data_IF_634102577978
#
_entry.id   IF_634102577978
#
_cell.length_a   1.000
_cell.length_b   1.000
_cell.length_c   1.000
_cell.angle_alpha   90.00
_cell.angle_beta   90.00
_cell.angle_gamma   90.00
#
_symmetry.space_group_name_H-M   'P 1'
#
loop_
_entity.id
_entity.type
_entity.pdbx_description
1 polymer ?
#
# COMPACT_ATOMS: atom_id res chain seq x y z
N UNK A 1 -15.72 -51.11 40.73
CA UNK A 1 -15.21 -51.54 39.40
C UNK A 1 -13.67 -52.42 39.25
N UNK A 2 -13.84 -53.22 38.43
CA UNK A 2 -12.79 -54.11 38.24
C UNK A 2 -11.40 -52.99 37.92
N UNK A 3 -10.41 -53.34 37.98
CA UNK A 3 -9.12 -52.53 37.41
C UNK A 3 -9.25 -52.13 36.11
N UNK A 4 -9.86 -53.64 35.72
CA UNK A 4 -9.65 -53.45 33.95
C UNK A 4 -10.83 -52.58 33.37
N UNK A 5 -11.79 -52.23 34.12
CA UNK A 5 -12.64 -51.06 34.06
C UNK A 5 -12.20 -49.78 33.51
N UNK A 6 -11.09 -49.63 34.72
CA UNK A 6 -11.04 -48.43 34.97
C UNK A 6 -9.66 -47.96 33.87
N UNK A 7 -8.99 -48.75 33.66
CA UNK A 7 -8.01 -48.89 32.55
C UNK A 7 -8.75 -48.61 31.16
N UNK A 8 -9.36 -49.68 31.07
CA UNK A 8 -10.43 -48.85 29.96
C UNK A 8 -10.88 -47.90 29.86
N UNK A 9 -11.40 -46.62 30.71
CA UNK A 9 -12.09 -45.98 31.07
C UNK A 9 -10.67 -44.85 30.97
N UNK A 10 -9.64 -44.95 31.25
CA UNK A 10 -8.67 -44.01 31.22
C UNK A 10 -7.76 -43.53 29.86
N UNK A 11 -8.01 -45.43 28.96
CA UNK A 11 -7.58 -45.32 27.68
C UNK A 11 -8.50 -44.42 26.92
N UNK A 12 -9.98 -44.64 26.98
CA UNK A 12 -11.24 -43.78 26.04
C UNK A 12 -10.82 -42.71 26.64
N UNK A 13 -10.34 -42.24 27.71
CA UNK A 13 -10.35 -40.86 27.64
C UNK A 13 -9.05 -39.74 27.39
N UNK A 14 -7.77 -40.80 27.32
CA UNK A 14 -6.55 -40.69 25.71
C UNK A 14 -7.11 -40.57 24.76
N UNK A 15 -7.91 -41.43 24.27
CA UNK A 15 -8.29 -40.95 22.76
C UNK A 15 -8.63 -40.15 22.64
N UNK A 16 -9.81 -40.21 23.23
CA UNK A 16 -10.81 -38.83 23.41
C UNK A 16 -9.99 -37.36 23.07
N UNK A 17 -9.20 -37.04 24.30
CA UNK A 17 -8.17 -35.92 24.39
C UNK A 17 -7.34 -35.78 22.98
N UNK A 18 -6.86 -37.17 22.30
CA UNK A 18 -6.31 -37.28 21.50
C UNK A 18 -7.00 -36.68 19.98
N UNK A 19 -7.87 -37.35 19.73
CA UNK A 19 -9.12 -37.05 19.18
C UNK A 19 -9.29 -35.45 18.93
N UNK A 20 -9.88 -35.06 20.37
CA UNK A 20 -9.97 -33.48 20.43
C UNK A 20 -8.87 -32.45 19.85
N UNK A 21 -7.71 -32.78 20.78
CA UNK A 21 -6.42 -32.20 20.14
C UNK A 21 -6.12 -32.25 18.74
N UNK A 22 -6.34 -33.02 18.00
CA UNK A 22 -5.82 -33.82 16.54
C UNK A 22 -6.89 -32.19 15.63
N UNK A 23 -8.62 -32.58 16.34
CA UNK A 23 -9.28 -31.80 15.65
C UNK A 23 -8.63 -30.38 16.09
N UNK A 24 -8.74 -29.84 17.39
CA UNK A 24 -8.01 -28.44 17.23
C UNK A 24 -7.05 -28.06 16.18
N UNK A 25 -6.04 -28.92 16.08
CA UNK A 25 -4.53 -28.60 15.22
C UNK A 25 -5.26 -28.63 13.69
N UNK A 26 -6.09 -29.05 13.96
CA UNK A 26 -6.74 -29.09 11.97
C UNK A 26 -7.38 -27.77 11.83
N UNK A 27 -8.26 -27.65 12.70
CA UNK A 27 -9.28 -26.70 12.70
C UNK A 27 -8.11 -25.27 12.47
N UNK A 28 -7.41 -24.96 13.77
CA UNK A 28 -6.30 -23.91 13.69
C UNK A 28 -5.57 -24.03 12.62
N UNK A 29 -5.22 -25.17 12.26
CA UNK A 29 -4.31 -24.89 10.41
C UNK A 29 -5.49 -24.46 9.31
N UNK A 30 -7.10 -25.34 9.32
CA UNK A 30 -7.62 -24.79 8.49
C UNK A 30 -7.93 -23.08 8.78
N UNK A 31 -8.10 -22.76 10.03
CA UNK A 31 -8.46 -20.72 10.19
C UNK A 31 -7.18 -20.40 9.65
N UNK A 32 -5.87 -20.63 9.49
CA UNK A 32 -4.49 -20.10 9.54
C UNK A 32 -4.90 -20.48 7.92
N UNK A 33 -4.90 -21.36 7.06
CA UNK A 33 -4.95 -21.40 5.25
C UNK A 33 -6.59 -20.70 5.35
N UNK A 34 -6.86 -19.34 5.47
CA UNK A 34 -7.24 -18.69 4.58
C UNK A 34 -6.23 -18.32 3.03
N UNK A 35 -6.10 -19.08 2.46
CA UNK A 35 -5.20 -18.83 1.05
C UNK A 35 -6.05 -17.37 0.86
N UNK A 36 -4.97 -16.56 0.80
CA UNK A 36 -5.39 -15.19 0.14
C UNK A 36 -5.22 -15.42 -1.25
N UNK A 37 -6.16 -15.89 -1.91
CA UNK A 37 -6.32 -15.56 -3.03
C UNK A 37 -5.90 -14.12 -3.49
N UNK A 38 -4.79 -13.72 -4.18
CA UNK A 38 -4.31 -12.58 -4.80
C UNK A 38 -5.44 -12.45 -5.57
N UNK A 39 -6.68 -11.62 -5.72
CA UNK A 39 -7.24 -11.52 -6.57
C UNK A 39 -7.04 -10.51 -7.94
N UNK A 40 -5.45 -10.33 -7.92
CA UNK A 40 -4.85 -9.80 -8.79
C UNK A 40 -3.56 -10.76 -9.61
N UNK A 41 -3.63 -11.99 -9.25
CA UNK A 41 -2.00 -12.53 -9.70
C UNK A 41 -2.44 -13.07 -11.27
N UNK A 42 -0.96 -12.56 -11.78
CA UNK A 42 -1.54 -12.81 -12.98
C UNK A 42 -1.95 -11.52 -14.18
N UNK A 43 -2.44 -10.47 -13.70
CA UNK A 43 -2.62 -9.02 -14.14
C UNK A 43 -1.25 -8.27 -14.60
N UNK A 44 -0.70 -7.97 -15.98
CA UNK A 44 0.08 -7.45 -16.34
C UNK A 44 -0.05 -5.84 -15.48
N UNK A 45 0.61 -5.61 -14.08
CA UNK A 45 1.14 -4.55 -13.61
C UNK A 45 2.54 -3.61 -14.23
N UNK A 46 2.19 -2.42 -13.91
CA UNK A 46 3.36 -1.53 -14.56
C UNK A 46 4.25 -1.86 -13.25
N UNK A 47 5.60 -1.74 -13.12
CA UNK A 47 6.24 -1.41 -12.19
C UNK A 47 6.92 -0.17 -12.17
N UNK A 48 6.82 0.69 -10.86
CA UNK A 48 7.09 1.63 -11.21
C UNK A 48 8.45 2.02 -11.42
N UNK A 49 9.07 3.36 -12.18
CA UNK A 49 10.39 3.66 -12.28
C UNK A 49 10.85 4.87 -11.64
N UNK A 50 12.19 4.58 -11.27
CA UNK A 50 12.89 5.53 -9.92
C UNK A 50 12.94 6.43 -11.06
N UNK A 51 12.51 7.72 -10.44
CA UNK A 51 12.36 9.08 -11.09
C UNK A 51 13.76 9.62 -10.99
N UNK A 52 14.17 9.97 -12.55
CA UNK A 52 15.86 10.78 -12.38
C UNK A 52 15.75 12.09 -11.73
N UNK A 53 16.44 11.92 -10.77
CA UNK A 53 16.97 13.35 -10.21
C UNK A 53 17.65 13.96 -11.25
N UNK A 54 16.97 15.44 -11.08
CA UNK A 54 17.90 16.42 -12.44
C UNK A 54 19.17 16.54 -11.57
N UNK A 55 20.17 16.04 -11.87
CA UNK A 55 21.59 16.01 -11.43
C UNK A 55 22.23 16.49 -12.51
N UNK A 56 22.68 17.75 -12.21
CA UNK A 56 23.41 18.89 -13.55
C UNK A 56 24.27 17.60 -14.12
N UNK A 57 24.05 17.11 -15.54
CA UNK A 57 25.32 16.84 -16.51
C UNK A 57 24.85 16.91 -17.71
N UNK A 58 25.33 17.29 -17.91
CA UNK A 58 25.56 17.42 -20.24
C UNK A 58 25.80 16.45 -20.58
N UNK A 59 24.50 15.95 -20.84
CA UNK A 59 25.04 14.38 -22.06
C UNK A 59 23.50 14.73 -23.14
N UNK A 60 23.59 15.37 -24.37
CA UNK A 60 22.74 14.94 -25.50
C UNK A 60 21.99 14.07 -25.39
N UNK A 61 21.06 13.40 -25.55
CA UNK A 61 19.80 13.03 -25.69
C UNK A 61 18.52 13.00 -25.86
N UNK A 62 18.08 13.47 -27.15
CA UNK A 62 16.66 12.86 -27.76
C UNK A 62 15.46 13.57 -27.06
N UNK A 63 15.28 14.70 -27.35
CA UNK A 63 13.56 15.16 -27.16
C UNK A 63 12.91 14.32 -27.87
N UNK A 64 12.05 13.68 -27.34
CA UNK A 64 10.49 13.38 -27.68
C UNK A 64 9.88 14.86 -27.28
N UNK A 65 8.83 15.22 -27.65
CA UNK A 65 7.75 16.18 -27.05
C UNK A 65 6.94 16.18 -25.65
N UNK A 66 7.98 16.21 -24.73
CA UNK A 66 7.75 16.53 -23.66
C UNK A 66 6.22 17.18 -23.40
N UNK A 67 5.11 16.41 -23.26
CA UNK A 67 3.87 17.38 -22.98
C UNK A 67 3.75 18.20 -21.89
N UNK A 68 3.96 19.59 -21.79
CA UNK A 68 3.90 20.35 -20.98
C UNK A 68 2.67 20.27 -20.04
N UNK A 69 3.31 19.94 -18.80
CA UNK A 69 2.94 19.56 -17.68
C UNK A 69 3.19 20.51 -16.20
N UNK A 70 2.35 20.21 -15.22
CA UNK A 70 2.19 20.99 -13.90
C UNK A 70 1.93 19.87 -13.26
N UNK A 71 2.51 20.65 -11.91
CA UNK A 71 1.22 19.51 -10.51
C UNK A 71 0.68 20.68 -10.24
N UNK A 72 -0.23 19.27 -9.91
CA UNK A 72 -1.43 20.01 -9.45
C UNK A 72 -1.93 19.60 -8.23
N UNK A 73 -2.74 20.36 -7.21
CA UNK A 73 -3.03 19.88 -6.09
C UNK A 73 -4.30 19.68 -5.83
N UNK A 74 -4.59 18.73 -5.44
CA UNK A 74 -5.83 17.51 -5.17
C UNK A 74 -6.79 18.68 -4.59
N UNK A 75 -7.64 19.05 -4.30
CA UNK A 75 -8.97 19.68 -3.76
C UNK A 75 -9.27 19.35 -2.45
N UNK A 76 -9.33 17.66 -2.04
CA UNK A 76 -9.57 16.99 -1.17
C UNK A 76 -8.42 15.94 -1.37
N UNK A 77 -8.15 15.22 -0.19
CA UNK A 77 -7.44 14.15 0.20
C UNK A 77 -7.74 13.56 1.49
N UNK A 78 -8.87 11.84 1.15
CA UNK A 78 -9.87 11.33 2.52
C UNK A 78 -8.57 10.00 2.20
N UNK A 79 -8.97 9.59 3.07
CA UNK A 79 -8.69 7.85 3.22
C UNK A 79 -9.53 7.32 4.04
N UNK A 80 -9.70 5.75 3.84
CA UNK A 80 -10.96 4.74 4.88
C UNK A 80 -10.08 4.71 6.46
N UNK A 81 -9.22 5.14 6.92
CA UNK A 81 -8.17 4.84 7.98
C UNK A 81 -7.38 6.16 8.09
N UNK A 82 -6.52 6.37 9.04
CA UNK A 82 -5.75 7.18 9.57
C UNK A 82 -5.12 6.88 10.77
N UNK A 83 -3.76 6.46 11.31
CA UNK A 83 -2.94 6.15 12.56
C UNK A 83 -3.17 7.59 13.39
N UNK A 84 -3.80 6.86 14.57
CA UNK A 84 -3.83 7.96 15.62
C UNK A 84 -2.71 9.21 15.54
N UNK A 85 -3.13 10.07 15.60
CA UNK A 85 -1.65 11.49 15.95
C UNK A 85 -1.05 11.11 17.31
N UNK A 86 -0.21 11.40 17.60
CA UNK A 86 0.98 11.93 18.71
C UNK A 86 0.88 13.37 19.13
N UNK A 87 1.49 13.71 19.95
CA UNK A 87 1.62 14.86 20.31
C UNK A 87 2.98 15.35 20.00
N UNK A 88 3.67 14.36 18.71
CA UNK A 88 4.79 14.98 18.22
C UNK A 88 4.18 14.75 16.75
N UNK A 89 3.70 13.89 15.89
CA UNK A 89 3.02 13.29 14.97
C UNK A 89 1.74 13.10 14.75
N UNK A 90 1.79 14.00 13.34
CA UNK A 90 0.13 13.35 13.07
C UNK A 90 0.31 12.38 11.87
N UNK A 91 -0.45 11.51 11.15
CA UNK A 91 -0.59 10.73 10.06
C UNK A 91 -1.73 10.66 9.00
N UNK A 92 -2.16 12.15 9.10
CA UNK A 92 -2.98 12.70 8.32
C UNK A 92 -2.67 12.14 6.71
N UNK A 93 -3.78 11.98 5.96
CA UNK A 93 -3.93 11.65 4.37
C UNK A 93 -3.09 12.85 3.78
N UNK A 94 -3.49 14.49 4.30
CA UNK A 94 -3.14 15.52 3.87
C UNK A 94 -1.67 15.72 3.41
N UNK A 95 -0.83 15.24 4.76
CA UNK A 95 0.57 15.05 4.57
C UNK A 95 1.11 14.46 3.45
N UNK A 96 -0.09 13.48 2.64
CA UNK A 96 0.70 13.39 1.10
C UNK A 96 0.91 14.44 -0.12
N UNK A 97 0.99 15.65 0.27
CA UNK A 97 0.66 16.21 -0.25
C UNK A 97 1.27 17.56 0.12
N UNK A 98 1.43 18.12 1.06
CA UNK A 98 2.42 18.73 1.94
C UNK A 98 3.85 19.70 1.54
N UNK A 99 4.74 18.67 0.37
CA UNK A 99 5.64 18.69 -0.11
C UNK A 99 6.97 18.32 0.82
N UNK A 100 6.47 17.96 1.98
CA UNK A 100 7.40 16.83 3.09
C UNK A 100 7.72 15.47 3.21
N UNK A 101 8.41 15.23 2.46
CA UNK A 101 8.74 13.47 2.42
C UNK A 101 9.13 13.15 4.11
N UNK A 102 9.20 14.31 5.00
CA UNK A 102 9.23 13.89 6.32
C UNK A 102 8.04 13.70 6.75
N UNK A 103 6.95 13.78 6.48
CA UNK A 103 5.65 13.34 6.99
C UNK A 103 5.36 12.52 5.77
N UNK A 104 4.18 11.37 7.23
CA UNK A 104 3.31 10.42 6.04
C UNK A 104 1.97 10.18 6.39
N UNK A 105 1.31 9.84 5.21
CA UNK A 105 -0.31 9.09 6.14
C UNK A 105 0.41 7.78 6.96
N UNK A 106 -0.01 7.16 7.42
CA UNK A 106 0.09 6.20 8.11
C UNK A 106 -1.33 5.52 7.87
N UNK A 107 -1.72 4.09 7.90
CA UNK A 107 -3.20 3.66 7.79
C UNK A 107 -3.33 3.45 9.48
N UNK A 108 -4.53 3.32 9.59
CA UNK A 108 -5.04 2.75 11.29
C UNK A 108 -5.47 1.98 11.46
N UNK A 109 -5.38 0.84 10.75
CA UNK A 109 -5.95 -0.51 10.87
C UNK A 109 -5.01 -1.29 11.58
N UNK A 110 -5.90 -2.68 12.48
CA UNK A 110 -5.14 -3.32 13.56
C UNK A 110 -3.96 -4.21 12.51
N UNK A 111 -3.79 -4.25 11.49
CA UNK A 111 -3.12 -5.24 10.57
C UNK A 111 -2.11 -4.22 9.84
N UNK A 112 -1.69 -4.53 8.74
CA UNK A 112 -0.63 -4.46 7.89
C UNK A 112 -1.71 -2.82 7.15
N UNK A 113 -2.60 -3.22 6.80
CA UNK A 113 -4.02 -2.02 6.04
C UNK A 113 -4.08 -2.62 4.66
N UNK A 114 -3.83 -4.27 4.33
CA UNK A 114 -4.64 -4.23 3.31
C UNK A 114 -5.76 -3.96 2.91
N UNK A 115 -6.18 -3.44 1.50
CA UNK A 115 -7.29 -2.97 1.30
C UNK A 115 -7.69 -1.46 1.70
N UNK A 116 -6.44 -0.83 2.51
CA UNK A 116 -6.68 0.41 3.18
C UNK A 116 -6.42 1.41 1.72
N UNK A 117 -6.91 2.73 1.71
CA UNK A 117 -7.06 3.30 0.49
C UNK A 117 -6.51 4.85 1.17
N UNK A 118 -6.46 5.44 -0.40
CA UNK A 118 -6.32 6.81 0.06
C UNK A 118 -7.11 7.54 -1.85
N UNK A 119 -8.05 8.63 -1.50
CA UNK A 119 -9.03 9.08 -3.02
C UNK A 119 -8.16 10.98 -3.08
N UNK A 120 -7.85 10.81 -3.62
CA UNK A 120 -7.33 12.47 -4.35
C UNK A 120 -8.47 12.69 -5.50
N UNK A 121 -9.35 14.29 -4.77
CA UNK A 121 -10.04 14.32 -5.76
C UNK A 121 -9.85 16.08 -6.38
N UNK A 122 -10.07 16.21 -7.14
CA UNK A 122 -9.60 17.27 -8.42
C UNK A 122 -10.90 18.41 -8.34
N UNK A 123 -10.34 19.71 -8.62
CA UNK A 123 -11.45 20.20 -8.61
C UNK A 123 -12.05 20.77 -10.06
N UNK A 124 -11.53 19.53 -11.30
CA UNK A 124 -11.62 19.83 -12.40
C UNK A 124 -11.38 18.33 -12.92
N UNK A 125 -12.18 17.77 -14.16
CA UNK A 125 -11.48 16.58 -15.04
C UNK A 125 -9.95 17.13 -15.67
N UNK A 126 -8.91 15.94 -15.41
CA UNK A 126 -7.59 16.75 -15.44
C UNK A 126 -6.88 14.98 -16.44
N UNK A 127 -6.52 15.82 -17.25
CA UNK A 127 -5.48 14.59 -18.13
C UNK A 127 -3.86 14.28 -17.13
N UNK A 128 -4.01 13.08 -16.83
CA UNK A 128 -2.54 12.88 -15.76
C UNK A 128 -1.63 12.91 -16.33
N UNK A 129 -0.33 12.60 -16.63
CA UNK A 129 0.67 12.33 -17.18
C UNK A 129 1.87 11.90 -16.35
N UNK A 130 2.00 12.06 -15.20
CA UNK A 130 2.87 11.37 -14.20
C UNK A 130 2.44 11.92 -12.86
N UNK A 131 2.52 10.82 -11.84
CA UNK A 131 2.72 10.49 -10.39
C UNK A 131 4.11 10.15 -10.25
N UNK A 132 4.01 10.70 -8.81
CA UNK A 132 5.43 10.50 -8.43
C UNK A 132 5.03 10.25 -7.10
N UNK A 133 6.06 8.80 -6.57
CA UNK A 133 5.42 8.41 -5.00
C UNK A 133 6.76 8.22 -4.32
N UNK A 134 6.31 8.71 -3.51
CA UNK A 134 7.74 8.81 -1.91
C UNK A 134 7.12 7.36 -0.81
N UNK A 135 7.33 6.28 -0.95
CA UNK A 135 7.22 4.88 -0.48
C UNK A 135 7.37 5.08 0.80
N UNK A 136 6.81 4.45 1.73
CA UNK A 136 7.01 4.31 3.73
C UNK A 136 7.05 5.55 4.13
N UNK A 137 7.24 5.47 5.44
CA UNK A 137 7.69 6.59 6.56
C UNK A 137 8.71 7.31 6.04
N UNK A 138 9.31 8.18 5.61
CA UNK A 138 10.54 8.47 4.73
C UNK A 138 11.65 9.66 5.87
N UNK A 139 10.16 10.05 7.54
CA UNK A 139 11.09 10.92 8.42
C UNK A 139 12.53 10.42 8.84
N UNK A 140 13.01 9.48 8.81
CA UNK A 140 14.51 8.94 8.98
C UNK A 140 14.36 7.04 8.60
N UNK A 141 15.67 6.77 8.51
CA UNK A 141 15.51 5.57 7.72
C UNK A 141 15.34 4.35 8.58
N UNK A 142 15.02 5.02 10.31
CA UNK A 142 14.71 3.86 11.19
C UNK A 142 13.31 3.48 11.21
N UNK A 143 12.50 4.90 11.05
CA UNK A 143 10.86 4.83 10.38
C UNK A 143 10.98 3.98 8.86
N UNK A 144 11.47 4.23 8.08
CA UNK A 144 11.55 3.91 6.67
C UNK A 144 11.98 2.38 6.69
N UNK A 145 13.12 1.79 7.60
CA UNK A 145 13.57 0.29 8.22
C UNK A 145 11.81 -0.40 8.40
N UNK A 146 11.09 0.47 9.47
CA UNK A 146 10.62 -0.65 10.42
C UNK A 146 8.64 0.03 9.87
N UNK A 147 8.40 0.42 9.42
CA UNK A 147 7.03 0.60 8.88
C UNK A 147 7.45 -0.16 7.83
N UNK A 148 5.85 -1.08 7.43
CA UNK A 148 5.50 -1.51 6.32
C UNK A 148 5.51 -0.69 5.13
N UNK A 149 6.30 -0.74 4.22
CA UNK A 149 6.38 -0.35 2.99
C UNK A 149 5.29 -0.70 1.69
N UNK A 150 4.93 -0.08 0.84
CA UNK A 150 3.85 -0.54 0.29
C UNK A 150 4.57 -1.10 -1.49
N UNK A 151 4.05 -2.55 -1.58
CA UNK A 151 5.06 -3.44 -2.32
C UNK A 151 3.78 -2.92 -3.92
N UNK A 152 2.70 -3.37 -3.72
CA UNK A 152 1.69 -3.42 -4.69
C UNK A 152 0.44 -2.37 -4.67
N UNK A 153 0.31 -0.95 -5.09
CA UNK A 153 -0.76 -0.14 -5.38
C UNK A 153 -1.94 -0.60 -6.63
N UNK A 154 -3.23 -0.66 -5.94
CA UNK A 154 -4.28 -0.58 -6.84
C UNK A 154 -4.43 0.31 -7.00
N UNK A 155 -4.46 1.55 -8.15
CA UNK A 155 -5.11 2.71 -8.87
C UNK A 155 -6.24 2.72 -10.03
N UNK A 156 -7.14 3.04 -8.74
CA UNK A 156 -8.55 3.40 -9.79
C UNK A 156 -9.27 4.74 -10.29
N UNK A 157 -8.84 4.77 -10.87
CA UNK A 157 -9.79 6.56 -11.52
C UNK A 157 -11.38 6.39 -11.58
N UNK A 158 -11.99 7.80 -11.80
CA UNK A 158 -12.89 8.22 -11.90
C UNK A 158 -13.69 7.27 -13.30
N UNK A 159 -13.10 7.49 -14.19
CA UNK A 159 -13.06 6.10 -15.29
C UNK A 159 -13.61 4.69 -15.34
N UNK A 160 -13.68 4.43 -14.21
CA UNK A 160 -13.73 2.69 -13.68
C UNK A 160 -11.88 1.99 -14.37
N UNK A 161 -10.89 2.94 -14.63
CA UNK A 161 -9.94 2.06 -15.23
C UNK A 161 -9.01 1.80 -13.94
N UNK A 162 -8.51 0.78 -14.07
CA UNK A 162 -7.98 -0.23 -12.97
C UNK A 162 -6.54 -0.23 -13.33
N UNK A 163 -5.43 0.25 -12.62
CA UNK A 163 -3.85 -0.33 -12.42
C UNK A 163 -3.42 -0.78 -11.58
N UNK A 164 -2.59 -1.87 -11.96
CA UNK A 164 -1.80 -2.35 -10.44
C UNK A 164 -0.34 -1.87 -10.59
N UNK A 165 0.46 -1.39 -9.55
CA UNK A 165 1.52 -0.69 -9.21
C UNK A 165 2.22 -1.46 -8.13
N UNK A 166 3.31 -2.08 -8.74
CA UNK A 166 4.77 -2.73 -8.16
C UNK A 166 5.75 -1.41 -7.61
N UNK A 167 5.93 -1.20 -6.30
CA UNK A 167 6.77 0.29 -5.88
C UNK A 167 7.77 -0.86 -5.91
N UNK A 168 8.86 -0.11 -6.04
CA UNK A 168 10.43 -0.63 -5.28
C UNK A 168 10.31 -0.28 -3.90
N UNK A 169 11.13 -1.21 -3.59
CA UNK A 169 11.60 -1.02 -1.81
C UNK A 169 12.88 -0.50 -1.71
N UNK A 170 12.40 1.22 -2.15
CA UNK A 170 13.43 2.01 -1.58
C UNK A 170 13.21 3.17 -1.61
N UNK A 171 13.64 4.59 -0.78
CA UNK A 171 13.00 5.76 -0.70
C UNK A 171 13.16 6.60 -1.60
N UNK A 172 13.66 6.55 -2.74
CA UNK A 172 13.30 7.12 -3.67
C UNK A 172 12.24 7.34 -4.37
N UNK A 173 11.79 8.51 -5.15
CA UNK A 173 10.76 8.87 -5.19
C UNK A 173 10.81 7.78 -6.84
N UNK A 174 9.42 6.96 -6.74
CA UNK A 174 9.25 6.53 -7.88
C UNK A 174 7.66 6.88 -9.07
N UNK A 175 7.92 7.07 -10.25
CA UNK A 175 7.44 7.70 -11.51
C UNK A 175 6.15 5.95 -11.79
N UNK A 176 5.20 6.54 -11.73
CA UNK A 176 3.97 5.98 -12.77
C UNK A 176 3.28 6.82 -13.64
N UNK A 177 3.00 6.27 -14.90
CA UNK A 177 2.29 6.93 -15.98
C UNK A 177 0.90 6.14 -15.60
N UNK A 178 0.29 7.20 -15.84
CA UNK A 178 -1.49 7.29 -15.33
C UNK A 178 -2.08 7.18 -16.35
N UNK A 179 -3.51 6.62 -16.62
CA UNK A 179 -4.61 6.69 -17.53
C UNK A 179 -4.59 7.78 -18.25
N UNK A 180 -3.90 7.66 -19.83
CA UNK A 180 -4.56 9.32 -20.75
C UNK A 180 -5.61 9.37 -20.74
N UNK A 181 -7.05 9.08 -19.83
CA UNK A 181 -8.32 9.60 -20.29
C UNK A 181 -8.43 10.51 -18.69
N UNK A 182 -9.19 11.58 -19.73
CA UNK A 182 -9.69 12.56 -18.29
C UNK A 182 -10.04 12.13 -17.07
N UNK A 183 -9.81 11.93 -15.85
CA UNK A 183 -10.04 11.96 -14.84
C UNK A 183 -10.45 13.13 -13.54
N UNK A 184 -11.57 12.82 -12.74
CA UNK A 184 -11.64 13.64 -11.34
C UNK A 184 -11.33 13.17 -10.19
N UNK A 185 -11.09 12.10 -10.31
CA UNK A 185 -10.89 11.24 -8.45
C UNK A 185 -9.82 10.41 -9.05
N UNK A 186 -8.58 10.11 -8.53
CA UNK A 186 -7.77 8.98 -8.32
C UNK A 186 -7.81 8.11 -6.96
N UNK A 187 -8.17 7.12 -6.96
CA UNK A 187 -8.02 6.39 -5.09
C UNK A 187 -6.84 5.02 -6.00
N UNK A 188 -5.97 5.20 -4.73
CA UNK A 188 -4.86 3.90 -4.13
C UNK A 188 -5.07 3.53 -2.85
N UNK A 189 -5.47 2.10 -3.13
CA UNK A 189 -5.40 1.04 -2.11
C UNK A 189 -4.36 0.24 -2.17
N UNK A 190 -3.93 -0.55 -0.98
CA UNK A 190 -2.78 -1.02 -0.78
C UNK A 190 -3.33 -2.44 -0.45
N UNK A 191 -2.48 -3.17 -1.79
CA UNK A 191 -2.57 -4.38 -2.37
C UNK A 191 -1.92 -5.76 -1.40
N UNK A 192 -0.74 -4.94 -1.26
CA UNK A 192 0.60 -5.95 -0.61
C UNK A 192 1.46 -4.83 -0.06
N UNK A 193 2.15 -5.35 1.04
CA UNK A 193 3.54 -4.63 1.80
C UNK A 193 5.11 -5.60 0.97
N UNK A 194 6.25 -4.66 1.30
CA UNK A 194 7.53 -5.51 1.55
C UNK A 194 7.40 -6.18 2.55
N UNK A 195 7.72 -7.17 2.87
CA UNK A 195 8.21 -8.16 3.96
C UNK A 195 9.62 -7.07 5.06
N UNK A 196 10.14 -7.58 5.90
CA UNK A 196 10.70 -6.93 6.81
C UNK A 196 10.54 -5.83 7.63
N UNK A 197 9.45 -5.43 8.51
CA UNK A 197 8.77 -4.31 9.33
C UNK A 197 8.66 -5.03 10.83
N UNK A 198 8.97 -3.68 11.77
CA UNK A 198 8.71 -4.10 13.38
C UNK A 198 7.17 -3.71 13.72
N UNK A 199 6.31 -2.41 13.00
CA UNK A 199 4.98 -1.92 13.40
C UNK A 199 4.20 -2.26 12.15
N UNK A 200 2.93 -2.10 12.27
CA UNK A 200 1.86 -2.80 11.12
C UNK A 200 1.37 -1.30 10.65
N UNK A 201 2.13 -0.31 10.93
CA UNK A 201 0.99 0.99 10.19
C UNK A 201 1.89 1.17 9.11
N UNK A 202 1.42 0.70 8.12
CA UNK A 202 1.75 0.92 6.52
C UNK A 202 2.16 2.42 6.13
N UNK A 203 2.63 2.88 5.45
CA UNK A 203 3.12 4.30 5.34
C UNK A 203 3.24 4.50 3.62
N UNK A 204 2.84 6.12 2.94
CA UNK A 204 3.32 6.59 2.39
C UNK A 204 3.34 8.27 2.45
N UNK A 205 4.42 8.25 2.48
CA UNK A 205 5.41 10.18 2.84
C UNK A 205 4.60 11.04 1.89
N UNK A 206 4.99 10.93 0.01
CA UNK A 206 4.50 11.92 -0.68
C UNK A 206 4.00 10.87 -1.98
N UNK A 207 2.66 11.83 -2.29
CA UNK A 207 2.03 11.93 -3.80
C UNK A 207 1.84 12.81 -4.41
N UNK A 208 2.96 12.96 -5.80
CA UNK A 208 3.18 13.75 -6.44
C UNK A 208 2.13 14.18 -7.74
N UNK A 209 0.87 14.92 -7.81
CA UNK A 209 0.33 14.69 -9.40
C UNK A 209 1.00 15.72 -10.32
N UNK A 210 0.89 14.79 -11.69
CA UNK A 210 0.76 15.95 -12.56
C UNK A 210 0.09 15.57 -13.91
N UNK A 211 -0.31 16.96 -14.39
CA UNK A 211 -1.34 16.93 -15.52
C UNK A 211 -1.03 17.65 -16.78
N UNK A 212 -1.75 17.26 -17.86
CA UNK A 212 -1.38 18.35 -18.95
C UNK A 212 -1.42 19.64 -17.95
N UNK A 213 -0.69 21.09 -18.84
CA UNK A 213 -1.62 22.37 -19.32
C UNK A 213 -2.55 22.66 -19.72
N UNK A 214 -3.71 22.85 -19.68
CA UNK A 214 -4.70 23.37 -20.45
C UNK A 214 -3.76 24.46 -21.19
N UNK A 215 -4.14 24.28 -22.62
CA UNK A 215 -3.94 25.48 -23.19
C UNK A 215 -5.08 26.00 -23.89
#
# INVERSE_FOLDING_TARGET
MTIVGTLKAFALLLILAATVFTLYAVVQKGLATKEEIDPYAGISGTTATLSEETSGGSGSSQTSPSEASTLVRPTSVEASSTLKSTSTHSYRPTNLVDGDVTTAWNEGAEDLGLGEWIKFEFSRQLVLTRIEIANGFQKDDDRFARNPRVKTLKVEYSTGTVQLVDLLDTPDFQTIVPTRQPVEWMKMTIVSVHPDYEWEDTALSEVRIYARTDR
#
